data_IF_794869400709
#
_entry.id   IF_794869400709
#
_cell.length_a   1.000
_cell.length_b   1.000
_cell.length_c   1.000
_cell.angle_alpha   90.00
_cell.angle_beta   90.00
_cell.angle_gamma   90.00
#
_symmetry.space_group_name_H-M   'P 1'
#
loop_
_entity.id
_entity.type
_entity.pdbx_description
1 polymer ?
#
# COMPACT_ATOMS: atom_id res chain seq x y z
N UNK A 1 -3.00 -9.34 -10.99
CA UNK A 1 -3.20 -7.72 -11.57
C UNK A 1 -2.07 -7.19 -11.99
N UNK A 2 -0.60 -7.38 -11.29
CA UNK A 2 0.58 -7.13 -12.08
C UNK A 2 0.94 -8.22 -13.09
N UNK A 3 0.81 -9.41 -13.38
CA UNK A 3 1.09 -10.49 -14.01
C UNK A 3 -0.04 -10.17 -15.31
N UNK A 4 -1.02 -9.64 -14.84
CA UNK A 4 -1.91 -9.48 -15.85
C UNK A 4 -1.68 -8.60 -16.72
N UNK A 5 -1.36 -7.21 -15.81
CA UNK A 5 -0.72 -6.07 -16.90
C UNK A 5 0.14 -6.43 -17.59
N UNK A 6 1.27 -7.33 -17.30
CA UNK A 6 2.52 -7.94 -18.22
C UNK A 6 1.91 -8.70 -19.42
N UNK A 7 0.98 -9.48 -19.10
CA UNK A 7 0.10 -10.34 -19.90
C UNK A 7 -0.30 -9.73 -20.98
N UNK A 8 -0.98 -8.66 -21.18
CA UNK A 8 -1.52 -8.07 -22.22
C UNK A 8 -0.62 -6.59 -22.36
N UNK A 9 0.74 -6.28 -22.29
CA UNK A 9 1.53 -5.14 -22.41
C UNK A 9 0.92 -4.09 -21.79
N UNK A 10 0.34 -4.16 -20.57
CA UNK A 10 -0.26 -2.67 -20.32
C UNK A 10 0.92 -2.34 -19.26
N UNK A 11 1.49 -1.35 -19.30
CA UNK A 11 1.72 -0.27 -18.00
C UNK A 11 1.74 -0.06 -17.18
N UNK A 12 2.46 0.63 -16.06
CA UNK A 12 1.99 0.87 -14.92
C UNK A 12 2.28 2.21 -15.38
N UNK A 13 1.80 3.14 -15.49
CA UNK A 13 2.41 4.88 -15.77
C UNK A 13 2.01 5.66 -14.74
N UNK A 14 1.44 5.20 -13.99
CA UNK A 14 1.23 6.42 -12.78
C UNK A 14 2.52 7.24 -12.39
N UNK A 15 3.04 8.65 -12.64
CA UNK A 15 3.58 9.75 -12.34
C UNK A 15 3.74 9.70 -10.70
N UNK A 16 2.94 10.03 -10.06
CA UNK A 16 2.74 10.47 -9.07
C UNK A 16 1.29 9.86 -8.15
N UNK A 17 1.19 9.34 -7.28
CA UNK A 17 0.21 8.55 -6.32
C UNK A 17 -0.03 9.35 -5.20
N UNK A 18 -1.31 9.14 -5.10
CA UNK A 18 -1.74 10.15 -3.75
C UNK A 18 -1.40 8.92 -2.47
N UNK A 19 -1.88 9.30 -1.51
CA UNK A 19 -1.47 8.14 0.01
C UNK A 19 -2.51 6.81 -0.37
N UNK A 20 -3.59 7.30 -0.63
CA UNK A 20 -4.92 6.40 -0.51
C UNK A 20 -4.00 5.33 -1.58
N UNK A 21 -3.86 5.37 -2.89
CA UNK A 21 -3.40 4.94 -3.72
C UNK A 21 -2.38 3.95 -3.62
N UNK A 22 -1.46 4.42 -2.82
CA UNK A 22 -0.11 3.98 -1.99
C UNK A 22 -0.29 2.35 -1.33
N UNK A 23 -1.54 3.34 -0.80
CA UNK A 23 -1.98 1.78 0.47
C UNK A 23 -2.64 0.57 -0.41
N UNK A 24 -3.27 0.91 -1.22
CA UNK A 24 -3.46 -0.46 -1.85
C UNK A 24 -3.00 -1.09 -2.53
N UNK A 25 -1.58 -1.10 -3.24
CA UNK A 25 -0.74 -1.25 -3.60
C UNK A 25 -0.39 -2.71 -3.02
N UNK A 26 -0.22 -3.78 -4.21
CA UNK A 26 0.16 -5.04 -3.83
C UNK A 26 1.55 -4.95 -3.06
N UNK A 27 1.91 -5.76 -1.89
CA UNK A 27 2.92 -5.74 -0.94
C UNK A 27 3.68 -7.10 -1.91
N UNK A 28 2.99 -8.09 -1.62
CA UNK A 28 3.47 -9.30 -2.49
C UNK A 28 3.76 -9.04 -3.99
N UNK A 29 4.98 -9.63 -4.25
CA UNK A 29 5.41 -9.32 -6.00
C UNK A 29 5.42 -7.82 -6.35
N UNK A 30 5.86 -6.46 -5.03
CA UNK A 30 5.31 -5.49 -5.66
C UNK A 30 6.47 -4.86 -6.33
N UNK A 31 5.77 -3.56 -6.83
CA UNK A 31 6.11 -2.90 -8.49
C UNK A 31 7.62 -2.66 -8.10
N UNK A 32 8.05 -2.32 -6.86
CA UNK A 32 9.02 -1.53 -6.75
C UNK A 32 9.99 -2.46 -5.99
N UNK A 33 10.03 -3.57 -5.64
CA UNK A 33 10.38 -4.83 -5.06
C UNK A 33 11.53 -4.87 -4.90
N UNK A 34 12.39 -4.56 -3.75
CA UNK A 34 14.01 -4.89 -3.74
C UNK A 34 14.19 -6.43 -3.51
N UNK A 35 16.13 -6.65 -3.74
CA UNK A 35 16.13 -7.84 -3.63
C UNK A 35 15.96 -8.63 -2.67
N UNK A 36 15.86 -7.54 -1.34
CA UNK A 36 15.18 -8.21 0.26
C UNK A 36 13.42 -8.60 0.46
N UNK A 37 12.90 -7.65 -0.45
CA UNK A 37 11.51 -7.40 -0.27
C UNK A 37 11.08 -9.05 -1.15
N UNK A 38 11.77 -9.15 -2.18
CA UNK A 38 11.44 -10.46 -3.34
C UNK A 38 12.07 -11.94 -2.43
N UNK A 39 13.00 -11.88 -1.55
CA UNK A 39 13.13 -13.03 -0.83
C UNK A 39 12.09 -13.19 0.71
N UNK A 40 11.86 -12.15 0.58
CA UNK A 40 10.96 -11.94 2.34
C UNK A 40 9.55 -13.17 1.44
N UNK A 41 9.29 -12.80 0.27
CA UNK A 41 8.15 -13.68 -0.33
C UNK A 41 8.09 -14.91 0.15
N UNK A 42 9.04 -15.62 0.17
CA UNK A 42 8.89 -17.63 0.44
C UNK A 42 9.35 -17.46 2.30
N UNK A 43 9.29 -16.40 2.41
CA UNK A 43 9.08 -17.22 4.23
C UNK A 43 8.19 -17.94 4.75
N UNK A 44 8.10 -18.75 5.71
CA UNK A 44 6.65 -19.18 6.11
C UNK A 44 5.93 -18.49 7.09
N UNK A 45 6.35 -17.43 7.47
CA UNK A 45 5.86 -15.90 8.33
C UNK A 45 5.18 -15.25 7.13
N UNK A 46 5.68 -14.61 6.02
CA UNK A 46 5.20 -14.07 4.94
C UNK A 46 3.99 -15.22 4.32
N UNK A 47 3.98 -16.62 4.57
CA UNK A 47 2.76 -17.16 4.04
C UNK A 47 2.20 -16.99 5.42
N UNK A 48 2.09 -17.50 6.42
CA UNK A 48 1.38 -16.72 7.67
C UNK A 48 0.43 -15.70 6.91
N UNK A 49 1.08 -14.71 6.95
CA UNK A 49 0.63 -13.29 6.78
C UNK A 49 -0.38 -13.30 5.75
N UNK A 50 0.11 -13.78 4.69
CA UNK A 50 -1.13 -13.65 3.40
C UNK A 50 -2.38 -15.03 3.67
N UNK A 51 -1.78 -15.78 4.51
CA UNK A 51 -3.19 -17.29 4.57
C UNK A 51 -4.07 -16.90 6.00
N UNK A 52 -3.49 -16.41 6.84
CA UNK A 52 -3.96 -16.41 8.23
C UNK A 52 -4.77 -14.92 8.67
N UNK A 53 -3.63 -13.68 8.01
CA UNK A 53 -3.73 -12.47 8.76
C UNK A 53 -4.41 -11.59 7.02
N UNK A 54 -5.16 -12.64 6.26
CA UNK A 54 -5.41 -12.10 4.93
C UNK A 54 -4.51 -10.80 4.44
N UNK A 55 -3.36 -10.53 4.70
CA UNK A 55 -2.05 -9.15 4.64
C UNK A 55 -1.73 -9.38 3.01
N UNK A 56 -2.82 -8.82 2.11
CA UNK A 56 -1.71 -8.82 0.27
C UNK A 56 -1.96 -7.30 0.51
N UNK A 57 -2.41 -6.36 0.52
CA UNK A 57 -1.61 -4.73 0.29
C UNK A 57 -1.09 -4.17 1.46
N UNK A 58 -0.25 -2.72 0.69
CA UNK A 58 0.20 -2.45 1.74
C UNK A 58 -0.13 -1.68 2.95
N UNK A 59 -1.34 -1.36 3.50
CA UNK A 59 -2.24 -0.84 4.23
C UNK A 59 -2.61 -2.34 5.47
N UNK A 60 -2.65 -3.39 4.67
CA UNK A 60 -3.08 -4.63 6.21
C UNK A 60 -1.54 -4.58 6.28
N UNK A 61 -0.51 -4.62 5.60
CA UNK A 61 0.98 -4.74 6.73
C UNK A 61 1.23 -3.66 7.40
N UNK A 62 0.78 -2.39 6.75
CA UNK A 62 1.10 -1.69 7.71
C UNK A 62 0.11 -1.58 9.43
N UNK A 63 -0.97 -1.79 9.06
CA UNK A 63 -2.07 -2.12 9.96
C UNK A 63 -1.46 -3.23 11.16
N UNK A 64 -0.64 -4.45 10.98
CA UNK A 64 -0.27 -5.34 11.29
C UNK A 64 1.14 -4.93 12.15
N UNK A 65 2.11 -4.30 11.19
CA UNK A 65 3.27 -3.78 11.90
C UNK A 65 3.05 -2.50 12.77
N UNK A 66 1.94 -2.38 12.68
CA UNK A 66 1.83 -0.84 13.65
C UNK A 66 0.65 -1.47 14.90
N UNK A 67 0.53 -2.25 15.26
CA UNK A 67 0.05 -2.74 16.45
C UNK A 67 0.67 -2.07 17.65
N UNK A 68 -0.26 -2.24 19.11
CA UNK A 68 0.03 -0.85 19.71
C UNK A 68 1.05 -2.19 20.98
N UNK A 69 0.28 -3.43 20.69
CA UNK A 69 1.07 -4.72 21.70
C UNK A 69 2.42 -4.63 20.97
N UNK A 70 3.13 -4.73 19.87
CA UNK A 70 3.89 -4.54 19.00
C UNK A 70 4.65 -3.59 19.52
N UNK A 71 4.24 -2.68 19.26
CA UNK A 71 5.22 -1.19 19.27
C UNK A 71 5.55 -1.08 20.86
N UNK A 72 4.51 -1.10 21.77
CA UNK A 72 5.18 -0.82 23.41
C UNK A 72 5.89 -1.76 23.60
N UNK A 73 5.86 -2.80 23.20
CA UNK A 73 6.73 -3.84 23.94
C UNK A 73 8.61 -3.63 22.69
N UNK A 74 8.43 -3.40 21.90
CA UNK A 74 9.44 -3.13 20.87
C UNK A 74 10.09 -1.70 21.67
N UNK A 75 9.93 -1.17 22.12
CA UNK A 75 10.07 0.13 23.01
C UNK A 75 10.50 -0.52 24.40
N UNK A 76 9.62 -1.45 24.93
CA UNK A 76 10.55 -1.56 26.47
C UNK A 76 11.93 -2.18 26.70
N UNK A 77 12.36 -1.99 25.45
CA UNK A 77 14.31 -2.70 25.45
C UNK A 77 14.65 -4.11 26.34
N UNK A 78 13.04 -4.57 26.88
CA UNK A 78 13.81 -5.59 27.82
C UNK A 78 14.06 -6.87 26.81
N UNK A 79 15.75 -7.79 27.44
CA UNK A 79 15.87 -8.75 26.96
C UNK A 79 14.91 -9.70 26.58
N UNK A 80 13.45 -9.64 27.67
CA UNK A 80 12.81 -11.05 27.21
C UNK A 80 11.67 -9.99 27.28
N UNK A 81 10.55 -10.87 25.76
CA UNK A 81 9.18 -10.14 25.27
C UNK A 81 8.73 -11.94 25.19
N UNK A 82 7.47 -12.23 26.24
CA UNK A 82 6.32 -12.90 26.36
C UNK A 82 6.24 -13.57 25.09
N UNK A 83 6.40 -14.57 24.28
CA UNK A 83 5.15 -15.45 23.37
C UNK A 83 3.80 -14.93 23.28
N UNK A 84 3.06 -14.52 24.04
CA UNK A 84 1.59 -14.74 24.36
C UNK A 84 0.99 -13.83 24.86
N UNK A 85 1.36 -12.37 23.74
CA UNK A 85 0.28 -11.31 24.18
C UNK A 85 -1.00 -11.31 24.21
N UNK A 86 -1.69 -11.77 25.04
CA UNK A 86 -3.09 -11.39 25.45
C UNK A 86 -3.87 -10.38 24.94
N UNK A 87 -3.65 -9.53 24.17
CA UNK A 87 -4.42 -8.46 23.39
C UNK A 87 -5.58 -9.39 22.38
N UNK A 88 -6.85 -8.37 21.96
CA UNK A 88 -7.95 -8.64 21.62
C UNK A 88 -7.20 -9.36 19.65
N UNK A 89 -6.34 -8.40 19.20
CA UNK A 89 -5.97 -8.86 18.15
C UNK A 89 -4.89 -9.83 17.85
N UNK A 90 -4.16 -10.21 18.90
CA UNK A 90 -3.07 -11.54 19.02
C UNK A 90 -3.75 -12.90 19.48
N UNK A 91 -5.01 -12.60 19.93
CA UNK A 91 -5.99 -13.31 20.13
C UNK A 91 -6.99 -13.93 19.11
N UNK A 92 -7.34 -13.12 18.22
CA UNK A 92 -7.61 -13.42 17.16
C UNK A 92 -7.21 -13.84 15.89
N UNK A 93 -5.93 -13.83 15.76
CA UNK A 93 -5.14 -13.96 14.90
C UNK A 93 -4.55 -15.62 15.28
N UNK A 94 -4.33 -15.88 16.51
CA UNK A 94 -4.19 -17.66 16.99
C UNK A 94 -5.51 -17.98 16.84
N UNK A 95 -6.51 -17.75 17.04
CA UNK A 95 -8.19 -18.09 16.35
C UNK A 95 -7.96 -18.18 15.07
N UNK A 96 -7.54 -17.53 14.17
CA UNK A 96 -7.43 -17.49 12.65
C UNK A 96 -6.08 -18.51 12.28
N UNK A 97 -5.16 -19.47 13.29
CA UNK A 97 -4.40 -20.25 12.80
C UNK A 97 -3.02 -19.74 12.92
N UNK A 98 -2.58 -18.65 13.26
CA UNK A 98 -1.45 -17.82 13.19
C UNK A 98 -0.30 -18.37 14.71
N UNK A 99 0.74 -19.01 15.00
CA UNK A 99 0.84 -19.62 15.79
C UNK A 99 1.67 -18.69 17.17
N UNK A 100 2.19 -17.40 15.96
CA UNK A 100 3.30 -16.21 16.21
C UNK A 100 2.74 -15.13 15.97
N UNK A 101 1.91 -14.17 16.22
CA UNK A 101 1.15 -13.21 16.00
C UNK A 101 2.24 -11.83 16.07
N UNK A 102 3.49 -12.52 16.79
CA UNK A 102 4.59 -11.28 17.16
C UNK A 102 5.62 -11.26 15.76
N UNK A 103 5.78 -12.51 15.32
CA UNK A 103 6.89 -13.11 14.39
C UNK A 103 5.98 -12.30 13.47
N UNK A 104 4.70 -12.52 12.84
CA UNK A 104 4.34 -11.88 11.80
C UNK A 104 4.43 -10.03 11.91
N UNK A 105 3.74 -9.86 13.02
CA UNK A 105 4.06 -8.31 13.64
C UNK A 105 5.44 -7.67 12.75
N UNK A 106 6.51 -8.45 13.47
CA UNK A 106 8.46 -8.22 12.93
C UNK A 106 8.01 -8.51 11.49
N UNK A 107 7.90 -9.36 11.00
CA UNK A 107 7.59 -9.65 9.22
C UNK A 107 7.42 -9.05 8.72
N UNK A 108 6.12 -8.25 8.98
CA UNK A 108 5.12 -6.92 8.25
C UNK A 108 5.96 -6.03 8.27
N UNK A 109 6.28 -5.66 9.50
CA UNK A 109 7.88 -4.33 9.62
C UNK A 109 8.99 -4.18 8.82
N UNK A 110 9.23 -5.59 8.62
CA UNK A 110 10.58 -5.56 7.45
C UNK A 110 10.56 -5.20 6.08
N UNK A 111 8.76 -6.35 5.96
CA UNK A 111 8.77 -6.12 4.75
C UNK A 111 8.14 -4.55 4.34
N UNK A 112 7.18 -3.80 5.26
CA UNK A 112 7.11 -2.42 5.28
C UNK A 112 8.37 -1.57 4.92
N UNK A 113 9.21 -1.91 5.79
CA UNK A 113 10.91 -1.37 5.48
C UNK A 113 11.44 -0.98 4.11
N UNK A 114 11.02 -2.39 3.13
CA UNK A 114 11.62 -2.31 2.14
C UNK A 114 10.83 -1.61 0.78
N UNK A 115 9.60 -1.55 1.14
CA UNK A 115 8.92 -0.44 0.31
C UNK A 115 9.35 1.06 0.07
N UNK A 116 10.01 1.30 -1.43
CA UNK A 116 10.14 2.59 -1.58
C UNK A 116 9.78 3.61 -1.33
N UNK A 117 10.34 4.78 -0.76
CA UNK A 117 9.30 6.22 -0.77
C UNK A 117 8.39 6.41 -1.86
N UNK A 118 8.75 6.47 -2.75
CA UNK A 118 7.95 7.03 -4.36
C UNK A 118 6.33 5.66 -4.30
N UNK A 119 6.29 4.81 -3.19
CA UNK A 119 5.32 4.07 -3.28
C UNK A 119 5.02 3.64 -1.80
N UNK A 120 5.53 4.17 -0.90
CA UNK A 120 5.56 3.99 0.65
C UNK A 120 3.87 4.97 0.95
N UNK A 121 3.12 4.84 1.67
CA UNK A 121 1.89 5.77 2.09
C UNK A 121 2.06 6.97 3.06
N UNK A 122 3.22 6.33 3.92
CA UNK A 122 3.63 7.73 5.01
C UNK A 122 4.47 8.25 3.91
N UNK A 123 5.38 8.25 2.93
CA UNK A 123 5.88 9.26 2.04
C UNK A 123 4.81 10.25 1.49
N UNK A 124 5.25 11.51 2.14
CA UNK A 124 4.27 12.31 0.84
C UNK A 124 4.59 12.64 -0.13
N UNK A 125 4.39 12.30 -1.11
CA UNK A 125 4.47 13.63 -2.47
C UNK A 125 4.73 14.51 -2.63
N UNK A 126 6.16 14.91 -3.67
CA UNK A 126 6.18 16.67 -3.75
C UNK A 126 4.27 17.26 -4.28
N UNK A 127 4.56 18.42 -3.53
CA UNK A 127 3.26 19.42 -4.25
C UNK A 127 3.90 19.76 -5.31
N UNK A 128 3.43 19.50 -6.47
CA UNK A 128 3.53 20.57 -7.99
C UNK A 128 2.98 21.54 -7.90
N UNK A 129 1.53 22.14 -7.26
CA UNK A 129 0.54 22.95 -7.23
C UNK A 129 -0.21 23.12 -8.67
N UNK A 130 0.19 22.10 -10.14
CA UNK A 130 -0.65 21.54 -10.40
C UNK A 130 -2.26 21.55 -10.44
N UNK A 131 -2.37 20.65 -9.26
CA UNK A 131 -3.94 19.90 -9.55
C UNK A 131 -4.98 21.38 -9.17
N UNK A 132 -6.23 21.11 -9.29
CA UNK A 132 -7.05 22.40 -9.36
C UNK A 132 -7.48 22.41 -8.14
N UNK A 133 -8.15 23.23 -7.52
CA UNK A 133 -8.59 23.93 -6.46
C UNK A 133 -9.89 23.03 -6.27
N UNK A 134 -10.70 22.64 -5.48
CA UNK A 134 -12.14 22.23 -5.29
C UNK A 134 -12.64 23.44 -6.05
N UNK A 135 -13.20 24.78 -5.62
CA UNK A 135 -13.41 25.31 -6.33
C UNK A 135 -13.78 25.07 -7.67
N UNK A 136 -12.46 25.18 -8.69
CA UNK A 136 -12.37 25.18 -9.91
C UNK A 136 -12.45 24.04 -10.52
N UNK A 137 -12.59 22.61 -9.51
CA UNK A 137 -13.47 21.65 -10.63
C UNK A 137 -14.59 21.01 -10.37
N UNK A 138 -15.13 22.02 -9.31
CA UNK A 138 -17.08 22.32 -9.20
C UNK A 138 -17.39 23.04 -10.34
N UNK A 139 -16.57 24.09 -10.62
CA UNK A 139 -16.79 25.15 -11.71
C UNK A 139 -16.78 24.22 -13.22
N UNK A 140 -15.80 23.58 -13.48
CA UNK A 140 -15.30 22.46 -14.07
C UNK A 140 -16.73 21.62 -14.39
N UNK A 141 -17.50 21.29 -13.76
CA UNK A 141 -18.43 20.02 -13.12
C UNK A 141 -19.74 21.29 -14.03
N UNK A 142 -20.09 22.10 -13.34
CA UNK A 142 -20.77 22.67 -13.75
C UNK A 142 -20.85 22.93 -15.26
N UNK A 143 -19.83 23.54 -15.94
CA UNK A 143 -19.46 24.27 -17.77
C UNK A 143 -19.50 22.98 -18.35
N UNK A 144 -19.18 21.82 -17.77
CA UNK A 144 -18.79 20.52 -18.62
C UNK A 144 -20.70 20.35 -18.66
N UNK A 145 -21.84 20.47 -18.10
CA UNK A 145 -23.18 20.10 -18.07
C UNK A 145 -23.61 20.96 -18.82
N UNK A 146 -23.34 22.18 -18.75
CA UNK A 146 -23.91 23.74 -19.57
C UNK A 146 -23.32 23.95 -21.25
N UNK A 147 -21.98 23.06 -21.84
CA UNK A 147 -21.43 23.40 -22.62
C UNK A 147 -20.43 24.83 -22.55
N UNK A 148 -20.13 25.12 -21.31
CA UNK A 148 -19.31 26.14 -21.13
C UNK A 148 -17.77 25.98 -21.23
N UNK A 149 -16.86 27.09 -20.87
CA UNK A 149 -15.47 27.10 -20.47
C UNK A 149 -14.69 26.23 -19.94
N UNK A 150 -13.84 24.88 -19.70
CA UNK A 150 -13.54 24.05 -19.36
C UNK A 150 -11.75 24.41 -18.78
N UNK A 151 -11.78 24.75 -17.72
CA UNK A 151 -9.89 24.86 -17.17
C UNK A 151 -9.40 23.83 -16.61
N UNK A 152 -8.62 23.39 -18.07
CA UNK A 152 -7.46 22.41 -18.29
C UNK A 152 -7.08 21.79 -16.64
N UNK A 153 -7.04 20.71 -16.12
CA UNK A 153 -6.46 20.09 -15.12
C UNK A 153 -5.02 19.26 -15.35
N UNK A 154 -3.72 20.19 -15.18
CA UNK A 154 -2.96 19.50 -15.71
C UNK A 154 -2.31 18.55 -14.19
N UNK A 155 -2.88 18.19 -13.50
CA UNK A 155 -2.64 17.09 -12.48
C UNK A 155 -1.88 15.96 -12.88
N UNK A 156 -0.95 15.99 -12.11
CA UNK A 156 0.20 14.49 -12.66
C UNK A 156 -0.47 13.28 -11.74
N UNK A 157 -1.10 14.08 -11.05
CA UNK A 157 -1.65 12.85 -9.08
C UNK A 157 -2.65 12.28 -9.63
N UNK A 158 -2.63 10.62 -9.85
CA UNK A 158 -3.78 9.64 -9.70
C UNK A 158 -4.42 9.58 -8.77
N UNK A 159 -5.41 9.65 -8.62
CA UNK A 159 -6.22 9.21 -7.36
C UNK A 159 -7.29 8.74 -8.09
N UNK A 160 -7.97 7.71 -7.05
CA UNK A 160 -9.23 7.10 -7.06
C UNK A 160 -8.99 5.67 -7.76
N UNK A 161 -8.65 4.62 -8.42
CA UNK A 161 -9.02 3.14 -8.22
C UNK A 161 -7.75 2.93 -9.05
N UNK A 162 -7.06 1.45 -8.64
CA UNK A 162 -5.88 1.68 -8.78
C UNK A 162 -5.64 0.85 -10.28
N UNK A 163 -6.75 0.72 -11.06
CA UNK A 163 -6.86 0.38 -12.63
C UNK A 163 -6.17 2.00 -13.23
N UNK A 164 -7.09 2.96 -12.62
CA UNK A 164 -6.55 3.87 -13.22
C UNK A 164 -5.13 4.69 -14.06
N UNK A 165 -4.42 3.59 -12.83
CA UNK A 165 -2.54 4.05 -12.72
C UNK A 165 -2.14 3.04 -14.07
N UNK A 166 -2.95 2.54 -15.05
CA UNK A 166 -2.80 1.95 -15.66
C UNK A 166 -2.97 2.34 -17.11
N UNK A 167 -1.68 2.25 -18.00
CA UNK A 167 -2.09 2.87 -19.33
C UNK A 167 -1.53 2.00 -20.38
N UNK A 168 -2.52 1.48 -21.35
CA UNK A 168 -1.99 0.95 -22.49
C UNK A 168 -1.40 1.44 -23.79
N UNK A 169 -0.34 1.19 -24.30
CA UNK A 169 0.23 1.65 -25.31
C UNK A 169 0.23 0.60 -26.67
N UNK A 170 -0.78 1.26 -27.45
CA UNK A 170 -0.27 0.43 -28.69
C UNK A 170 0.09 1.36 -30.09
N UNK A 171 1.29 0.72 -30.77
CA UNK A 171 1.87 0.90 -31.79
C UNK A 171 0.86 1.17 -32.82
N UNK A 172 1.01 2.16 -33.72
CA UNK A 172 0.06 2.46 -34.61
C UNK A 172 0.46 2.25 -36.10
#
# INVERSE_FOLDING_TARGET
MLSTAKKYHVSFAAIKLDKELKSQLPLWYHLGATKKLRLLNNTRVSDCLRTNHAANIVADIMRIARRDCYIRERASRNDYIPENCECEECTNDRRMGCRHPRKCCQEAEKALAEVKPKWHPDTRSPQDGMSLTRKRQDTNTVALAEGGTLTFDPSLTTRGELSDAFRVFVDL
#
